data_IF_471754409310
#
_entry.id   IF_471754409310
#
_cell.length_a   1.000
_cell.length_b   1.000
_cell.length_c   1.000
_cell.angle_alpha   90.00
_cell.angle_beta   90.00
_cell.angle_gamma   90.00
#
_symmetry.space_group_name_H-M   'P 1'
#
loop_
_entity.id
_entity.type
_entity.pdbx_description
1 polymer ?
#
# COMPACT_ATOMS: atom_id res chain seq x y z
N UNK A 1 -4.81 3.89 -19.13
CA UNK A 1 -5.90 4.19 -18.06
C UNK A 1 -6.56 2.93 -17.43
N UNK A 2 -6.51 1.71 -18.36
CA UNK A 2 -7.31 0.34 -18.04
C UNK A 2 -6.79 -0.40 -16.78
N UNK A 3 -5.40 -0.26 -16.42
CA UNK A 3 -4.33 -0.66 -15.87
C UNK A 3 -4.27 0.26 -13.85
N UNK A 4 -4.67 1.44 -14.27
CA UNK A 4 -5.06 2.36 -12.83
C UNK A 4 -6.08 1.93 -12.23
N UNK A 5 -7.57 1.70 -12.95
CA UNK A 5 -8.83 1.64 -12.25
C UNK A 5 -8.98 0.31 -11.65
N UNK A 6 -7.76 -0.77 -12.17
CA UNK A 6 -8.23 -2.40 -11.50
C UNK A 6 -7.23 -2.31 -10.41
N UNK A 7 -6.62 -0.97 -9.96
CA UNK A 7 -5.96 -1.35 -8.80
C UNK A 7 -6.19 -0.14 -7.82
N UNK A 8 -7.33 0.61 -7.72
CA UNK A 8 -8.28 1.73 -6.88
C UNK A 8 -9.18 0.20 -6.21
N UNK A 9 -8.66 -0.61 -5.08
CA UNK A 9 -9.64 -1.09 -4.22
C UNK A 9 -10.21 -0.48 -3.18
N UNK A 10 -11.78 0.23 -2.70
CA UNK A 10 -11.73 0.58 -1.27
C UNK A 10 -11.06 -0.02 -0.23
N UNK A 11 -10.36 0.63 0.66
CA UNK A 11 -9.78 0.23 1.70
C UNK A 11 -11.15 -0.36 2.76
N UNK A 12 -10.91 -1.90 3.39
CA UNK A 12 -12.25 -2.20 4.32
C UNK A 12 -12.76 -1.39 4.96
N UNK A 13 -12.18 -0.33 5.44
CA UNK A 13 -12.64 0.63 6.61
C UNK A 13 -13.28 1.68 6.14
N UNK A 14 -13.13 2.29 4.78
CA UNK A 14 -14.34 2.85 3.93
C UNK A 14 -15.43 2.15 3.84
N UNK A 15 -15.30 0.87 3.19
CA UNK A 15 -16.41 -0.30 3.40
C UNK A 15 -17.18 -0.03 4.23
N UNK A 16 -16.60 -0.22 6.18
CA UNK A 16 -17.68 -0.42 6.71
C UNK A 16 -18.03 1.02 7.16
N UNK A 17 -17.42 2.11 6.67
CA UNK A 17 -18.08 3.52 7.24
C UNK A 17 -19.32 3.80 6.78
N UNK A 18 -18.92 3.30 5.07
CA UNK A 18 -19.76 3.42 4.16
C UNK A 18 -21.31 2.45 4.88
N UNK A 19 -21.02 1.21 5.01
CA UNK A 19 -21.87 0.59 5.68
C UNK A 19 -22.93 0.82 6.88
N UNK A 20 -22.10 1.20 7.34
CA UNK A 20 -22.62 1.64 8.82
C UNK A 20 -23.59 2.86 8.72
N UNK A 21 -23.12 3.69 7.69
CA UNK A 21 -24.17 5.55 7.48
C UNK A 21 -25.38 4.51 7.10
N UNK A 22 -25.42 3.77 6.34
CA UNK A 22 -26.25 3.46 5.28
C UNK A 22 -27.26 2.47 6.22
N UNK A 23 -26.68 1.76 7.23
CA UNK A 23 -27.92 1.29 8.06
C UNK A 23 -28.20 2.39 9.32
N UNK A 24 -28.46 3.41 9.70
CA UNK A 24 -28.02 4.52 10.59
C UNK A 24 -29.28 4.77 9.55
N UNK A 25 -29.22 5.28 8.21
CA UNK A 25 -30.34 6.02 7.42
C UNK A 25 -31.49 5.23 7.45
N UNK A 26 -30.80 3.88 7.19
CA UNK A 26 -32.22 2.27 7.46
C UNK A 26 -33.07 2.82 8.68
N UNK A 27 -32.09 2.85 9.71
CA UNK A 27 -32.88 2.81 10.87
C UNK A 27 -33.87 3.99 10.64
N UNK A 28 -33.31 5.71 10.97
CA UNK A 28 -33.82 6.58 10.72
C UNK A 28 -34.97 6.53 9.57
N UNK A 29 -35.20 5.54 8.60
CA UNK A 29 -36.50 6.01 7.57
C UNK A 29 -37.59 4.92 7.94
N UNK A 30 -37.37 4.18 8.89
CA UNK A 30 -37.48 3.18 9.59
C UNK A 30 -38.19 3.86 10.73
N UNK A 31 -37.73 4.37 11.66
CA UNK A 31 -38.27 5.34 12.55
C UNK A 31 -39.35 6.32 12.62
N UNK A 32 -38.43 7.20 11.75
CA UNK A 32 -39.48 8.56 11.03
C UNK A 32 -40.46 8.45 10.16
N UNK A 33 -40.21 7.30 9.26
CA UNK A 33 -41.23 7.61 7.99
C UNK A 33 -40.96 8.58 6.81
N UNK A 34 -39.96 9.23 7.55
CA UNK A 34 -39.29 10.59 6.52
C UNK A 34 -38.50 9.64 5.35
N UNK A 35 -39.45 9.78 4.19
CA UNK A 35 -38.48 9.44 2.97
C UNK A 35 -38.13 10.43 2.02
N UNK A 36 -38.23 11.90 2.60
CA UNK A 36 -37.44 13.22 1.82
C UNK A 36 -36.15 12.78 2.30
N UNK A 37 -35.48 12.30 3.37
CA UNK A 37 -34.33 11.95 3.86
C UNK A 37 -33.43 11.45 2.81
N UNK A 38 -33.90 10.26 1.97
CA UNK A 38 -33.29 9.56 0.89
C UNK A 38 -32.64 10.72 -0.46
N UNK A 39 -33.21 11.84 -0.35
CA UNK A 39 -32.82 12.95 -1.44
C UNK A 39 -31.24 13.35 -1.26
N UNK A 40 -31.18 13.75 0.27
CA UNK A 40 -30.01 13.83 0.37
C UNK A 40 -29.09 12.96 1.36
N UNK A 41 -29.48 11.52 1.65
CA UNK A 41 -29.04 10.87 2.10
C UNK A 41 -28.35 9.79 1.05
N UNK A 42 -28.96 9.36 -0.06
CA UNK A 42 -28.42 9.09 -1.02
C UNK A 42 -27.06 9.57 -1.92
N UNK A 43 -27.13 10.92 -2.32
CA UNK A 43 -26.10 11.58 -2.55
C UNK A 43 -24.74 12.05 -1.63
N UNK A 44 -25.25 11.82 -0.22
CA UNK A 44 -24.00 11.81 0.46
C UNK A 44 -23.25 10.83 0.82
N UNK A 45 -24.17 9.20 1.01
CA UNK A 45 -23.52 8.10 0.51
C UNK A 45 -22.98 7.96 -0.31
N UNK A 46 -23.35 8.47 -1.68
CA UNK A 46 -22.26 8.37 -2.96
C UNK A 46 -21.45 8.81 -3.14
N UNK A 47 -21.13 10.07 -2.53
CA UNK A 47 -19.60 11.30 -2.11
C UNK A 47 -19.16 10.65 -0.51
N UNK A 48 -19.65 9.52 -0.30
CA UNK A 48 -18.78 9.05 0.66
C UNK A 48 -17.99 7.58 0.53
N UNK A 49 -18.27 7.34 -0.72
CA UNK A 49 -17.75 6.16 -1.87
C UNK A 49 -16.93 6.91 -2.58
N UNK A 50 -17.71 7.95 -3.54
CA UNK A 50 -16.81 8.66 -4.60
C UNK A 50 -15.32 9.60 -4.01
N UNK A 51 -15.70 9.85 -3.11
CA UNK A 51 -14.67 11.17 -2.46
C UNK A 51 -13.24 10.45 -2.35
N UNK A 52 -12.96 9.64 -1.69
CA UNK A 52 -12.04 8.54 -0.97
C UNK A 52 -11.43 8.28 -2.37
N UNK A 53 -11.88 7.23 -3.07
CA UNK A 53 -11.78 6.49 -4.32
C UNK A 53 -10.51 7.65 -5.14
N UNK A 54 -12.16 9.11 -5.18
CA UNK A 54 -10.87 9.61 -6.72
C UNK A 54 -9.83 10.25 -6.02
N UNK A 55 -9.49 10.52 -4.23
CA UNK A 55 -8.33 10.79 -3.75
C UNK A 55 -7.13 9.72 -3.31
N UNK A 56 -7.54 8.51 -3.99
CA UNK A 56 -6.66 7.70 -4.19
C UNK A 56 -6.15 7.55 -5.30
N UNK A 57 -6.80 7.46 -6.41
CA UNK A 57 -6.95 7.51 -7.49
C UNK A 57 -5.81 8.45 -8.00
N UNK A 58 -5.97 9.83 -7.39
CA UNK A 58 -5.22 10.70 -7.96
C UNK A 58 -4.03 10.98 -7.26
N UNK A 59 -3.74 10.23 -6.02
CA UNK A 59 -2.28 9.85 -5.40
C UNK A 59 -1.64 8.99 -6.02
N UNK A 60 -2.29 7.61 -6.68
CA UNK A 60 -1.72 6.59 -6.96
C UNK A 60 -1.27 7.27 -8.35
N UNK A 61 -2.22 7.91 -9.14
CA UNK A 61 -1.17 8.42 -10.68
C UNK A 61 -0.05 9.36 -9.78
N UNK A 62 0.02 10.93 -9.51
CA UNK A 62 1.16 11.17 -8.90
C UNK A 62 2.59 10.59 -8.52
N UNK A 63 2.32 9.33 -7.61
CA UNK A 63 3.43 9.24 -7.41
C UNK A 63 3.88 7.95 -9.12
N UNK A 64 3.05 7.24 -9.64
CA UNK A 64 3.28 6.57 -10.37
C UNK A 64 3.85 7.56 -11.12
N UNK A 65 4.05 8.70 -12.03
CA UNK A 65 4.58 9.65 -12.62
C UNK A 65 6.05 9.66 -12.17
N UNK A 66 6.39 9.55 -10.95
CA UNK A 66 7.16 9.63 -9.73
C UNK A 66 9.03 8.25 -10.37
N UNK A 67 8.15 7.31 -10.28
CA UNK A 67 8.89 6.29 -10.56
C UNK A 67 10.01 5.88 -11.12
N UNK A 68 9.52 6.57 -12.57
CA UNK A 68 10.65 6.81 -13.73
C UNK A 68 12.15 7.33 -13.34
N UNK A 69 11.78 8.94 -12.61
CA UNK A 69 12.63 9.62 -11.77
C UNK A 69 13.48 8.90 -10.68
N UNK A 70 12.79 7.99 -9.64
CA UNK A 70 12.82 7.53 -8.53
C UNK A 70 14.53 6.21 -9.33
N UNK A 71 13.58 5.88 -10.80
CA UNK A 71 14.61 5.03 -11.16
C UNK A 71 15.87 4.83 -11.48
N UNK A 72 15.50 6.16 -12.04
CA UNK A 72 17.33 6.83 -12.76
C UNK A 72 17.89 7.16 -11.41
N UNK A 73 17.59 8.32 -10.67
CA UNK A 73 18.34 9.04 -9.73
C UNK A 73 18.75 8.12 -8.23
N UNK A 74 18.09 6.79 -8.39
CA UNK A 74 18.28 5.77 -7.06
C UNK A 74 19.74 5.62 -6.68
N UNK A 75 20.17 5.60 -5.58
CA UNK A 75 21.87 5.16 -5.46
C UNK A 75 21.49 3.95 -4.56
N UNK A 76 22.03 3.06 -5.01
CA UNK A 76 21.46 1.63 -4.41
C UNK A 76 22.53 1.78 -3.16
N UNK A 77 22.00 1.45 -1.97
CA UNK A 77 22.48 1.55 -0.54
C UNK A 77 22.04 0.38 0.32
N UNK A 78 23.09 -0.24 1.39
CA UNK A 78 22.93 -1.15 2.13
C UNK A 78 21.76 -0.56 3.45
N UNK A 79 20.96 -1.17 3.63
CA UNK A 79 19.87 -0.58 4.99
C UNK A 79 21.21 -0.14 5.98
N UNK A 80 21.89 -0.76 6.28
CA UNK A 80 23.19 -0.22 7.69
C UNK A 80 23.48 1.06 6.87
N UNK A 81 23.79 1.50 5.51
CA UNK A 81 24.27 2.53 5.70
C UNK A 81 23.24 4.02 5.51
N UNK A 82 22.35 3.80 5.40
CA UNK A 82 20.80 4.65 5.69
C UNK A 82 21.12 5.44 7.12
N UNK A 83 21.17 6.70 6.98
CA UNK A 83 21.66 7.81 8.17
C UNK A 83 20.80 8.90 8.00
N UNK A 84 21.13 9.46 9.11
CA UNK A 84 20.32 10.71 9.31
C UNK A 84 21.38 12.00 7.62
N UNK A 85 22.41 11.73 7.65
CA UNK A 85 22.74 12.39 6.10
C UNK A 85 22.51 11.80 4.76
N UNK A 86 21.62 11.11 4.78
CA UNK A 86 21.31 10.62 3.55
C UNK A 86 19.51 11.50 3.54
N UNK A 87 18.92 11.94 4.53
CA UNK A 87 17.52 12.72 4.45
C UNK A 87 17.57 13.20 3.40
N UNK A 88 16.28 13.16 2.64
CA UNK A 88 15.44 13.77 1.26
C UNK A 88 16.47 12.95 0.01
N UNK A 89 17.55 12.11 -0.01
CA UNK A 89 17.98 10.95 -0.80
C UNK A 89 17.19 10.17 -1.24
N UNK A 90 17.28 10.46 -2.75
CA UNK A 90 16.72 8.89 -3.48
C UNK A 90 17.41 7.52 -3.30
N UNK A 91 16.92 6.78 -2.75
CA UNK A 91 17.90 5.60 -2.74
C UNK A 91 16.88 3.94 -3.25
N UNK A 92 17.88 2.88 -3.22
CA UNK A 92 17.47 1.86 -4.22
C UNK A 92 18.04 0.91 -3.12
N UNK A 93 17.25 0.13 -2.70
CA UNK A 93 17.63 -0.92 -1.54
C UNK A 93 17.20 -2.49 -1.90
N UNK A 94 17.66 -3.69 -1.72
CA UNK A 94 17.21 -4.75 -2.35
C UNK A 94 17.41 -5.55 -0.71
N UNK A 95 16.41 -6.22 -0.31
CA UNK A 95 15.69 -7.36 0.94
C UNK A 95 14.83 -7.68 0.86
N UNK A 96 14.44 -8.83 1.97
CA UNK A 96 13.45 -9.87 2.06
C UNK A 96 12.96 -8.62 2.97
N UNK A 97 11.04 -9.48 2.07
CA UNK A 97 10.09 -8.63 3.45
C UNK A 97 9.63 -9.23 4.50
N UNK A 98 9.89 -9.07 5.91
CA UNK A 98 9.98 -9.73 7.12
C UNK A 98 8.79 -9.66 7.67
N UNK A 99 8.06 -8.73 7.10
CA UNK A 99 6.69 -8.52 7.56
C UNK A 99 5.72 -7.35 6.75
N UNK A 100 4.59 -7.23 6.60
CA UNK A 100 4.17 -6.41 5.86
C UNK A 100 2.37 -6.07 7.03
N UNK A 101 2.67 -4.80 7.27
CA UNK A 101 1.25 -4.08 8.09
C UNK A 101 0.47 -3.07 7.31
N UNK A 102 -0.56 -3.20 8.00
CA UNK A 102 -1.46 -1.65 7.15
C UNK A 102 -1.93 -2.33 5.88
N UNK A 103 -1.99 -3.35 5.20
CA UNK A 103 -2.30 -3.90 3.81
C UNK A 103 -3.85 -3.21 3.96
N UNK A 104 -4.68 -3.25 4.87
CA UNK A 104 -6.15 -2.81 4.72
C UNK A 104 -6.36 -1.37 4.69
N UNK A 105 -5.66 -0.41 4.95
CA UNK A 105 -5.75 1.24 4.92
C UNK A 105 -5.03 1.18 3.63
N UNK A 106 -4.87 0.20 2.11
CA UNK A 106 -4.13 0.94 1.14
C UNK A 106 -2.95 1.48 1.69
N UNK A 107 -2.11 1.34 2.20
CA UNK A 107 -0.89 2.42 2.60
C UNK A 107 0.07 1.45 3.45
N UNK A 108 0.41 0.02 3.00
CA UNK A 108 1.06 -0.88 3.57
C UNK A 108 2.56 0.01 3.53
N UNK A 109 2.69 -0.57 5.26
CA UNK A 109 4.46 -0.78 5.74
C UNK A 109 4.83 -1.98 5.54
N UNK A 110 6.19 -2.06 4.70
CA UNK A 110 7.07 -3.05 4.94
C UNK A 110 8.03 -3.02 5.62
N UNK A 111 7.95 -4.31 6.51
CA UNK A 111 9.63 -4.35 7.15
C UNK A 111 10.38 -5.26 5.90
N UNK A 112 11.51 -4.51 6.07
CA UNK A 112 12.58 -5.07 5.02
C UNK A 112 13.55 -5.58 5.53
N UNK A 113 14.46 -6.62 5.56
CA UNK A 113 15.67 -7.10 6.08
C UNK A 113 16.36 -7.31 4.99
N UNK A 114 17.89 -7.24 4.89
CA UNK A 114 19.26 -7.47 3.77
C UNK A 114 20.10 -7.99 5.06
N UNK A 115 21.50 -8.36 4.58
CA UNK A 115 22.54 -8.61 5.43
C UNK A 115 22.71 -8.40 6.46
N UNK A 116 22.47 -6.59 6.29
CA UNK A 116 23.53 -5.74 6.74
C UNK A 116 22.52 -4.88 8.29
N UNK A 117 20.92 -5.40 7.85
CA UNK A 117 19.97 -4.58 9.07
C UNK A 117 18.59 -4.99 8.39
N UNK A 118 17.54 -4.24 9.41
CA UNK A 118 16.01 -4.16 9.09
C UNK A 118 16.24 -2.86 9.14
N UNK A 119 15.01 -2.44 7.98
CA UNK A 119 14.13 -0.92 7.89
C UNK A 119 12.90 -1.18 7.87
N UNK A 120 12.09 0.13 7.70
CA UNK A 120 10.80 0.16 7.56
C UNK A 120 10.41 1.33 6.21
N UNK A 121 10.04 0.44 5.14
CA UNK A 121 9.52 1.43 4.19
C UNK A 121 7.97 1.53 4.52
N UNK A 122 7.37 2.77 4.50
CA UNK A 122 5.91 3.32 4.05
C UNK A 122 5.90 3.75 3.42
N UNK A 123 4.67 2.95 2.61
CA UNK A 123 4.43 3.66 1.09
C UNK A 123 3.12 4.59 1.19
N UNK A 124 3.06 5.28 0.68
CA UNK A 124 1.70 6.21 0.61
C UNK A 124 0.90 5.57 -0.35
N UNK A 125 0.89 4.93 -1.39
CA UNK A 125 -0.03 4.37 -2.28
C UNK A 125 -0.21 2.89 -1.91
N UNK A 126 -0.35 2.15 -2.60
CA UNK A 126 -0.61 0.64 -2.53
C UNK A 126 0.46 0.38 -3.98
N UNK A 127 1.36 -0.39 -3.92
CA UNK A 127 2.02 -0.83 -4.59
C UNK A 127 1.12 -1.83 -5.66
N UNK A 128 1.84 -1.75 -6.89
CA UNK A 128 1.86 -2.56 -8.33
C UNK A 128 1.39 -3.94 -8.24
N UNK A 129 2.78 -4.43 -7.47
CA UNK A 129 2.61 -6.03 -7.29
C UNK A 129 2.21 -6.21 -5.61
N UNK A 130 1.94 -7.37 -5.80
CA UNK A 130 1.03 -7.77 -4.43
C UNK A 130 2.53 -8.35 -3.49
N UNK A 131 2.63 -7.34 -2.63
CA UNK A 131 4.53 -8.21 -1.88
C UNK A 131 3.86 -9.02 -0.91
N UNK A 132 4.20 -10.00 -0.59
CA UNK A 132 4.02 -11.02 0.50
C UNK A 132 5.31 -11.10 1.54
N UNK A 133 4.86 -11.49 2.82
CA UNK A 133 6.44 -11.82 3.52
C UNK A 133 6.81 -13.13 3.04
N UNK A 134 8.53 -12.64 3.04
CA UNK A 134 8.69 -13.80 2.22
C UNK A 134 9.37 -13.17 0.86
N UNK A 135 9.09 -12.71 0.45
CA UNK A 135 9.70 -12.06 -0.93
C UNK A 135 10.85 -11.06 -0.40
N UNK A 136 11.64 -11.60 -1.60
CA UNK A 136 12.73 -10.62 -2.04
C UNK A 136 12.25 -9.76 -3.10
N UNK A 137 12.65 -8.35 -2.54
CA UNK A 137 12.02 -7.00 -3.16
C UNK A 137 13.06 -5.92 -3.62
N UNK A 138 12.80 -5.12 -4.33
CA UNK A 138 13.52 -4.00 -4.91
C UNK A 138 12.36 -2.67 -4.70
N UNK A 139 13.06 -1.78 -3.91
CA UNK A 139 12.61 -0.76 -3.08
C UNK A 139 13.13 0.29 -3.75
N UNK A 140 12.00 1.33 -4.43
CA UNK A 140 12.88 2.82 -4.83
C UNK A 140 12.10 3.75 -3.51
N UNK A 141 12.83 4.38 -3.14
CA UNK A 141 12.57 5.76 -2.25
C UNK A 141 12.91 6.79 -1.77
N UNK A 142 12.72 7.39 -0.81
CA UNK A 142 13.46 8.57 0.01
C UNK A 142 13.69 8.64 1.09
N UNK A 143 14.71 8.43 1.64
CA UNK A 143 15.33 9.11 3.15
C UNK A 143 14.35 9.74 3.72
N UNK A 144 13.63 9.23 5.42
CA UNK A 144 12.85 10.38 6.09
C UNK A 144 12.98 10.40 7.62
N UNK A 145 12.86 11.68 7.69
CA UNK A 145 12.86 11.32 9.27
C UNK A 145 12.04 10.41 10.10
N UNK A 146 12.06 9.72 11.16
CA UNK A 146 11.29 9.28 11.93
C UNK A 146 10.31 10.18 12.31
N UNK A 147 8.65 10.27 12.46
CA UNK A 147 7.94 11.18 12.97
C UNK A 147 7.83 11.21 14.67
N UNK A 148 9.22 10.16 15.24
CA UNK A 148 9.55 10.26 16.92
C UNK A 148 10.78 11.03 16.80
N UNK A 149 11.18 11.93 17.23
CA UNK A 149 12.63 12.42 17.46
C UNK A 149 13.65 11.96 18.11
N UNK A 150 13.72 10.41 18.73
CA UNK A 150 14.32 9.17 18.48
C UNK A 150 14.42 8.33 17.88
N UNK A 151 14.90 7.71 17.09
CA UNK A 151 15.10 6.67 16.02
C UNK A 151 15.59 6.84 14.90
N UNK A 152 15.96 5.46 13.94
CA UNK A 152 16.58 5.47 13.07
C UNK A 152 15.27 6.23 11.36
N UNK A 153 16.47 6.62 10.81
CA UNK A 153 15.53 7.36 9.36
C UNK A 153 14.87 5.86 8.99
N UNK A 154 13.46 6.39 8.38
CA UNK A 154 12.82 4.99 7.81
C UNK A 154 12.94 5.62 6.02
N UNK A 155 11.98 4.69 5.34
CA UNK A 155 12.28 5.28 3.78
C UNK A 155 11.12 5.85 3.42
N UNK A 156 10.37 6.35 3.18
CA UNK A 156 9.49 7.11 2.24
C UNK A 156 9.43 5.49 0.73
N UNK A 157 8.57 4.68 0.75
CA UNK A 157 8.70 3.78 -0.66
C UNK A 157 7.56 4.17 -1.76
N UNK A 158 7.97 4.84 -2.98
CA UNK A 158 7.56 5.28 -4.04
C UNK A 158 6.81 3.54 -5.20
N UNK A 159 8.14 2.80 -4.94
CA UNK A 159 7.80 1.59 -5.55
C UNK A 159 8.23 0.44 -5.04
N UNK A 160 7.90 -0.32 -5.43
CA UNK A 160 8.34 -1.71 -4.65
C UNK A 160 8.14 -2.76 -5.70
N UNK A 161 9.21 -3.50 -5.65
CA UNK A 161 9.22 -5.16 -7.50
C UNK A 161 9.76 -6.25 -6.43
N UNK A 162 9.02 -7.10 -6.99
CA UNK A 162 9.20 -8.44 -6.57
C UNK A 162 10.31 -9.40 -7.40
N UNK A 163 11.39 -9.07 -6.63
CA UNK A 163 12.19 -9.81 -7.69
C UNK A 163 12.68 -11.59 -7.38
N UNK A 164 12.45 -11.99 -6.17
CA UNK A 164 11.80 -13.52 -6.16
C UNK A 164 10.72 -13.38 -5.01
N UNK A 165 9.82 -14.42 -5.36
CA UNK A 165 8.77 -14.58 -4.72
C UNK A 165 9.14 -16.04 -4.06
N UNK A 166 8.43 -15.59 -2.56
CA UNK A 166 9.12 -16.76 -1.52
C UNK A 166 7.89 -17.68 -1.66
N UNK A 167 7.20 -18.10 -2.44
CA UNK A 167 6.90 -19.24 -2.29
C UNK A 167 7.31 -20.27 -3.19
N UNK A 168 7.64 -20.91 -2.23
CA UNK A 168 8.07 -22.82 -2.00
C UNK A 168 6.81 -23.09 -2.91
N UNK A 169 7.32 -23.83 -4.17
CA UNK A 169 6.39 -24.87 -4.54
C UNK A 169 5.79 -26.09 -3.84
N UNK A 170 4.70 -26.22 -3.43
CA UNK A 170 3.99 -26.77 -3.00
C UNK A 170 3.16 -27.24 -3.90
N UNK A 171 3.89 -28.20 -5.00
CA UNK A 171 3.21 -29.36 -5.71
C UNK A 171 4.34 -30.04 -6.08
N UNK A 172 4.42 -31.08 -5.76
CA UNK A 172 5.12 -31.76 -6.37
C UNK A 172 4.50 -32.59 -7.48
N UNK A 173 5.23 -33.19 -9.47
CA UNK A 173 4.45 -33.09 -10.38
C UNK A 173 4.31 -34.54 -9.60
N UNK A 174 2.82 -34.71 -10.07
CA UNK A 174 2.33 -36.49 -9.79
C UNK A 174 3.27 -37.19 -10.95
N UNK A 175 4.14 -38.11 -10.09
CA UNK A 175 4.71 -39.05 -10.56
C UNK A 175 3.79 -39.86 -10.90
N UNK A 176 3.73 -40.38 -12.65
CA UNK A 176 3.13 -41.23 -13.23
C UNK A 176 3.31 -42.45 -12.81
N UNK A 177 2.77 -43.30 -12.58
CA UNK A 177 2.70 -44.39 -12.50
C UNK A 177 1.91 -45.60 -13.36
N UNK A 178 2.52 -45.60 -14.29
CA UNK A 178 1.46 -46.78 -15.07
C UNK A 178 1.39 -47.89 -14.51
N UNK A 179 0.80 -48.72 -14.14
CA UNK A 179 0.68 -50.00 -14.30
C UNK A 179 -0.96 -50.74 -14.97
#
# INVERSE_FOLDING_TARGET
MQNLLKQIRPSILHLFVFAFFLVLIAIYIFTSGDYHMLIWGIPTLLCLLAFPMALAYLSQNQYASLIPEYEADAKSVNIREINRSMLSKRIRIEGLVEEVRFRSLNRPHFIIGDRTGVTIVKMFTNPRFDVKKGDVVQVYGQVMKRYIFYGDPIINGVDVRVIRSGEKSSTPPARGGKK
#
